data_IF_086141183791
#
_entry.id   IF_086141183791
#
_cell.length_a   1.000
_cell.length_b   1.000
_cell.length_c   1.000
_cell.angle_alpha   90.00
_cell.angle_beta   90.00
_cell.angle_gamma   90.00
#
_symmetry.space_group_name_H-M   'P 1'
#
loop_
_entity.id
_entity.type
_entity.pdbx_description
1 polymer ?
#
# COMPACT_ATOMS: atom_id res chain seq x y z
N UNK A 1 -18.97 -23.69 18.45
CA UNK A 1 -17.74 -22.86 19.21
C UNK A 1 -16.61 -23.00 18.78
N UNK A 2 -16.28 -24.04 17.92
CA UNK A 2 -15.13 -23.80 16.74
C UNK A 2 -14.60 -22.26 16.30
N UNK A 3 -15.98 -22.29 15.17
CA UNK A 3 -15.74 -20.79 14.63
C UNK A 3 -15.20 -19.22 15.14
N UNK A 4 -16.18 -19.48 16.48
CA UNK A 4 -15.55 -18.46 17.17
C UNK A 4 -14.01 -18.18 17.69
N UNK A 5 -13.77 -19.52 17.95
CA UNK A 5 -12.35 -19.49 18.48
C UNK A 5 -10.98 -19.35 17.23
N UNK A 6 -11.55 -19.85 16.49
CA UNK A 6 -10.91 -20.26 14.68
C UNK A 6 -10.68 -18.30 14.71
N UNK A 7 -11.64 -17.43 14.88
CA UNK A 7 -11.70 -16.00 14.28
C UNK A 7 -11.19 -15.54 14.97
N UNK A 8 -11.38 -15.51 16.69
CA UNK A 8 -10.28 -15.14 17.71
C UNK A 8 -8.54 -15.64 17.42
N UNK A 9 -8.19 -16.67 17.15
CA UNK A 9 -7.23 -16.99 16.96
C UNK A 9 -6.67 -16.13 15.38
N UNK A 10 -6.97 -15.95 15.10
CA UNK A 10 -6.84 -15.24 13.43
C UNK A 10 -6.55 -13.95 13.83
N UNK A 11 -7.46 -13.35 14.76
CA UNK A 11 -7.23 -11.97 15.13
C UNK A 11 -6.14 -11.51 15.52
N UNK A 12 -5.58 -12.86 16.35
CA UNK A 12 -4.29 -12.47 17.69
C UNK A 12 -3.41 -12.41 16.36
N UNK A 13 -3.25 -13.43 15.77
CA UNK A 13 -2.02 -13.44 15.01
C UNK A 13 -2.04 -11.99 14.14
N UNK A 14 -2.67 -11.68 13.35
CA UNK A 14 -3.06 -10.25 12.78
C UNK A 14 -2.57 -9.15 13.26
N UNK A 15 -2.61 -9.16 15.06
CA UNK A 15 -2.13 -8.19 16.01
C UNK A 15 -0.86 -7.97 16.29
N UNK A 16 -0.90 -9.68 16.48
CA UNK A 16 0.97 -10.22 17.28
C UNK A 16 1.73 -10.06 15.74
N UNK A 17 1.26 -10.21 14.88
CA UNK A 17 2.43 -9.97 13.59
C UNK A 17 2.94 -8.13 13.37
N UNK A 18 2.01 -7.33 13.62
CA UNK A 18 1.85 -6.00 13.14
C UNK A 18 3.35 -5.26 14.49
N UNK A 19 4.00 -5.95 14.68
CA UNK A 19 5.66 -5.68 15.48
C UNK A 19 6.43 -4.89 14.13
N UNK A 20 5.67 -4.16 13.33
CA UNK A 20 6.61 -3.57 12.91
C UNK A 20 7.40 -2.18 13.73
N UNK A 21 8.67 -2.88 13.87
CA UNK A 21 9.37 -1.70 14.10
C UNK A 21 9.20 -0.59 13.32
N UNK A 22 8.77 0.59 13.71
CA UNK A 22 8.78 1.73 12.73
C UNK A 22 10.02 1.95 12.24
N UNK A 23 10.05 2.25 10.81
CA UNK A 23 11.45 2.69 10.01
C UNK A 23 11.82 4.57 10.95
N UNK A 24 13.12 4.49 11.55
CA UNK A 24 13.76 5.39 11.83
C UNK A 24 13.36 7.03 11.14
N UNK A 25 12.68 7.86 11.76
CA UNK A 25 12.36 8.95 11.14
C UNK A 25 13.45 9.85 10.36
N UNK A 26 13.65 9.37 9.14
CA UNK A 26 14.85 9.89 8.67
C UNK A 26 14.90 11.37 8.61
N UNK A 27 13.81 12.22 8.75
CA UNK A 27 13.29 13.47 8.14
C UNK A 27 13.89 14.60 9.24
N UNK A 28 13.90 13.66 10.39
CA UNK A 28 14.72 14.28 11.53
C UNK A 28 15.73 14.18 11.95
N UNK A 29 16.60 13.46 11.09
CA UNK A 29 18.29 12.96 11.06
C UNK A 29 18.97 14.04 10.28
N UNK A 30 19.63 14.47 11.23
CA UNK A 30 20.72 15.55 9.75
C UNK A 30 22.23 14.59 9.75
N UNK A 31 22.61 14.03 8.98
CA UNK A 31 23.81 13.76 8.46
C UNK A 31 24.72 14.30 8.54
N UNK A 32 25.74 14.00 9.72
CA UNK A 32 26.97 14.26 9.78
C UNK A 32 27.82 13.15 9.59
N UNK A 33 28.81 13.07 8.36
CA UNK A 33 29.61 12.53 7.81
C UNK A 33 30.87 12.33 8.75
N UNK A 34 31.07 13.41 9.80
CA UNK A 34 32.69 12.99 10.62
C UNK A 34 32.13 12.02 11.73
N UNK A 35 30.94 11.41 12.01
CA UNK A 35 30.80 10.87 12.59
C UNK A 35 31.19 10.04 12.33
N UNK A 36 30.97 9.10 10.67
CA UNK A 36 30.69 8.22 10.09
C UNK A 36 32.03 7.65 10.41
N UNK A 37 32.01 6.40 10.57
CA UNK A 37 33.79 5.52 10.83
C UNK A 37 34.40 5.12 9.31
N UNK A 38 35.39 5.83 8.95
CA UNK A 38 36.05 5.50 7.87
C UNK A 38 36.52 3.50 7.93
N UNK A 39 36.15 3.22 6.58
CA UNK A 39 35.55 1.68 6.14
C UNK A 39 36.43 1.56 5.14
N UNK A 40 37.29 0.40 4.99
CA UNK A 40 37.75 0.07 3.87
C UNK A 40 36.65 -1.25 3.47
N UNK A 41 35.87 -0.99 2.49
CA UNK A 41 35.31 -2.45 2.21
C UNK A 41 35.62 -3.36 1.66
N UNK A 42 36.18 -4.56 1.23
CA UNK A 42 36.48 -5.12 0.25
C UNK A 42 35.87 -5.66 -0.87
N UNK A 43 34.50 -5.72 -0.44
CA UNK A 43 32.99 -6.27 -1.27
C UNK A 43 31.81 -5.46 -1.46
N UNK A 44 32.72 -3.84 -1.39
CA UNK A 44 31.46 -2.62 -1.62
C UNK A 44 30.82 -2.16 -0.56
N UNK A 45 30.53 -0.58 -0.72
CA UNK A 45 29.69 -0.54 0.71
C UNK A 45 28.13 -0.13 0.19
N UNK A 46 27.05 -0.42 1.38
CA UNK A 46 25.87 0.69 0.99
C UNK A 46 25.57 1.51 2.52
N UNK A 47 24.57 2.14 2.04
CA UNK A 47 24.25 3.25 3.20
C UNK A 47 23.21 2.70 4.06
N UNK A 48 23.13 3.02 5.13
CA UNK A 48 22.30 2.84 7.08
C UNK A 48 20.94 3.23 6.27
N UNK A 49 20.24 2.73 7.50
CA UNK A 49 18.74 2.99 7.04
C UNK A 49 18.32 4.38 6.74
N UNK A 50 18.97 5.59 6.94
CA UNK A 50 18.65 6.75 6.77
C UNK A 50 19.56 7.66 5.54
N UNK A 51 20.23 7.10 4.85
CA UNK A 51 21.18 7.36 3.88
C UNK A 51 22.77 8.13 4.29
N UNK A 52 23.06 8.16 5.84
CA UNK A 52 23.84 8.86 6.24
C UNK A 52 25.69 8.15 6.07
N UNK A 53 25.87 7.30 6.75
CA UNK A 53 27.02 6.26 6.71
C UNK A 53 27.06 5.18 5.70
N UNK A 54 28.41 4.93 5.19
CA UNK A 54 28.68 3.63 4.43
C UNK A 54 28.88 2.41 5.13
N UNK A 55 28.47 1.10 5.57
CA UNK A 55 28.70 0.14 5.88
C UNK A 55 29.38 -0.63 4.63
N UNK A 56 30.04 -1.75 5.33
CA UNK A 56 30.27 -3.02 4.53
C UNK A 56 29.42 -4.15 4.15
N UNK A 57 29.44 -4.12 2.66
CA UNK A 57 28.43 -5.31 2.70
C UNK A 57 29.58 -6.72 3.29
N UNK A 58 29.25 -7.70 3.35
CA UNK A 58 29.64 -9.41 3.37
C UNK A 58 30.10 -9.89 1.82
N UNK A 59 31.60 -10.30 2.41
CA UNK A 59 31.75 -11.15 1.10
C UNK A 59 31.02 -12.49 0.59
N UNK A 60 31.51 -12.79 -0.50
CA UNK A 60 30.95 -14.47 -0.80
C UNK A 60 31.19 -15.29 -0.12
N UNK A 61 30.68 -15.94 0.94
CA UNK A 61 31.19 -16.97 1.71
C UNK A 61 31.25 -16.54 3.43
N UNK A 62 31.62 -15.16 3.46
CA UNK A 62 31.50 -14.72 4.85
C UNK A 62 30.36 -15.23 5.12
N UNK A 63 30.55 -15.14 6.67
CA UNK A 63 29.27 -15.33 7.96
C UNK A 63 28.57 -13.81 7.43
N UNK A 64 26.89 -14.23 8.01
CA UNK A 64 26.31 -13.14 8.15
C UNK A 64 25.36 -13.70 8.79
N UNK A 65 24.73 -12.32 9.36
CA UNK A 65 23.30 -12.81 10.46
C UNK A 65 22.40 -11.48 10.05
N UNK A 66 21.44 -11.88 9.42
CA UNK A 66 20.03 -11.24 8.73
C UNK A 66 19.11 -10.50 10.12
N UNK A 67 19.22 -10.95 11.50
CA UNK A 67 18.43 -10.67 12.25
C UNK A 67 19.33 -9.17 12.88
N UNK A 68 20.56 -8.98 12.61
CA UNK A 68 21.42 -8.00 12.94
C UNK A 68 21.66 -6.66 11.66
N UNK A 69 20.62 -6.84 10.95
CA UNK A 69 20.57 -6.59 9.52
C UNK A 69 22.23 -6.46 8.68
N UNK A 70 22.63 -7.40 8.52
CA UNK A 70 24.34 -7.95 7.78
C UNK A 70 22.90 -7.77 6.06
N UNK A 71 24.34 -7.16 5.71
CA UNK A 71 24.08 -7.40 3.88
C UNK A 71 24.93 -8.47 3.39
N UNK A 72 24.90 -9.28 2.18
CA UNK A 72 25.68 -9.70 1.27
C UNK A 72 25.83 -8.70 0.56
N UNK A 73 27.04 -9.08 -0.23
CA UNK A 73 27.20 -8.30 -1.76
C UNK A 73 26.48 -8.94 -3.01
N UNK A 74 26.59 -7.54 -3.44
CA UNK A 74 25.13 -8.05 -5.13
C UNK A 74 25.08 -9.93 -5.35
N UNK A 75 24.14 -9.87 -5.67
CA UNK A 75 24.00 -11.68 -6.37
C UNK A 75 23.90 -12.80 -5.59
N UNK A 76 23.93 -12.10 -3.74
CA UNK A 76 24.49 -12.82 -3.06
C UNK A 76 23.48 -12.84 -1.68
N UNK A 77 23.05 -13.74 -0.81
CA UNK A 77 22.00 -13.73 0.34
C UNK A 77 22.68 -14.38 1.50
N UNK A 78 21.68 -13.86 2.33
CA UNK A 78 22.68 -14.78 3.86
C UNK A 78 21.52 -16.12 3.98
N UNK A 79 22.01 -17.16 3.60
CA UNK A 79 21.32 -18.28 4.20
C UNK A 79 21.94 -18.49 5.38
N UNK A 80 20.91 -19.27 6.27
CA UNK A 80 21.35 -19.82 7.35
C UNK A 80 21.93 -21.28 6.99
N UNK A 81 23.15 -21.69 7.89
CA UNK A 81 24.27 -22.73 7.78
C UNK A 81 22.74 -24.01 7.97
N UNK A 82 22.76 -24.02 9.39
CA UNK A 82 21.40 -24.87 10.01
C UNK A 82 19.91 -24.17 9.92
N UNK A 83 19.01 -24.52 8.99
CA UNK A 83 17.69 -24.11 9.09
C UNK A 83 17.24 -24.45 10.58
N UNK A 84 17.32 -25.14 11.47
CA UNK A 84 16.59 -25.79 12.46
C UNK A 84 17.08 -24.49 13.40
N UNK A 85 18.07 -23.54 13.31
CA UNK A 85 18.65 -22.20 14.46
C UNK A 85 18.27 -21.03 13.79
N UNK A 86 17.11 -20.47 13.93
CA UNK A 86 17.08 -18.82 13.91
C UNK A 86 17.95 -18.16 14.06
N UNK A 87 18.12 -17.37 13.06
CA UNK A 87 19.27 -16.27 13.70
C UNK A 87 19.01 -15.19 15.01
N UNK A 88 17.59 -15.03 15.60
CA UNK A 88 17.44 -14.66 16.42
C UNK A 88 17.38 -15.77 18.04
N UNK A 89 18.36 -17.03 18.03
CA UNK A 89 18.82 -17.51 18.69
C UNK A 89 19.77 -18.06 18.48
N UNK A 90 20.47 -17.35 17.96
CA UNK A 90 22.60 -17.65 17.63
C UNK A 90 22.33 -18.42 16.37
N UNK A 91 21.72 -19.02 15.43
CA UNK A 91 21.78 -18.93 13.83
C UNK A 91 22.75 -18.50 13.64
N UNK A 92 23.35 -18.96 13.04
CA UNK A 92 24.93 -18.17 11.50
C UNK A 92 24.52 -18.56 10.20
N UNK A 93 24.65 -17.68 9.40
CA UNK A 93 24.61 -17.58 8.32
C UNK A 93 25.61 -17.56 7.14
N UNK A 94 25.51 -18.08 6.16
CA UNK A 94 26.69 -17.39 5.25
C UNK A 94 26.29 -16.71 3.74
N UNK A 95 26.79 -15.54 3.06
CA UNK A 95 26.54 -15.26 1.67
C UNK A 95 26.80 -16.46 1.12
N UNK A 96 25.49 -17.01 0.42
CA UNK A 96 25.82 -17.71 -0.37
C UNK A 96 25.22 -17.04 -1.99
N UNK A 97 25.55 -17.49 -3.09
CA UNK A 97 24.77 -16.63 -4.69
C UNK A 97 23.21 -16.99 -4.54
N UNK A 98 22.87 -16.30 -4.93
CA UNK A 98 21.58 -16.57 -5.03
C UNK A 98 21.33 -17.01 -6.67
N UNK A 99 20.90 -18.16 -6.55
CA UNK A 99 20.39 -19.50 -7.46
C UNK A 99 19.10 -18.99 -7.95
N UNK A 100 18.80 -18.53 -9.16
CA UNK A 100 17.60 -17.96 -9.67
C UNK A 100 16.95 -18.89 -10.12
N UNK A 101 17.17 -20.43 -9.47
CA UNK A 101 15.71 -21.65 -9.92
C UNK A 101 15.26 -22.07 -8.29
N UNK A 102 14.03 -21.26 -8.20
CA UNK A 102 13.44 -21.70 -6.45
C UNK A 102 12.34 -21.90 -7.34
N UNK A 103 12.45 -23.83 -7.66
CA UNK A 103 10.94 -24.52 -7.77
C UNK A 103 10.33 -24.76 -6.35
N UNK A 104 9.95 -22.93 -5.73
CA UNK A 104 8.87 -23.18 -4.90
C UNK A 104 7.67 -21.99 -4.81
N UNK A 105 7.81 -21.83 -6.47
CA UNK A 105 6.80 -20.89 -6.98
C UNK A 105 5.41 -21.00 -7.11
N UNK A 106 5.06 -22.90 -6.57
CA UNK A 106 3.80 -23.21 -6.32
C UNK A 106 3.00 -22.80 -4.77
N UNK A 107 3.84 -22.78 -3.97
CA UNK A 107 3.36 -22.77 -2.62
C UNK A 107 3.32 -21.15 -2.34
N UNK A 108 4.20 -20.82 -2.57
CA UNK A 108 4.49 -19.32 -3.02
C UNK A 108 3.56 -18.47 -3.57
N UNK A 109 2.77 -18.84 -4.20
CA UNK A 109 2.10 -18.40 -5.32
C UNK A 109 0.55 -18.47 -4.07
N UNK A 110 -0.18 -19.41 -3.73
CA UNK A 110 -1.07 -19.44 -2.77
C UNK A 110 -1.14 -18.56 -1.63
N UNK A 111 0.16 -18.80 -1.26
CA UNK A 111 0.36 -17.80 -0.23
C UNK A 111 0.01 -16.24 -0.48
N UNK A 112 0.97 -16.16 -0.90
CA UNK A 112 0.79 -14.72 -1.98
C UNK A 112 -0.19 -14.40 -2.50
N UNK A 113 -0.99 -15.17 -3.21
CA UNK A 113 -2.64 -14.42 -3.90
C UNK A 113 -3.34 -14.29 -2.41
N UNK A 114 -3.26 -15.07 -0.98
CA UNK A 114 -3.86 -15.16 -0.01
C UNK A 114 -3.48 -13.56 1.03
N UNK A 115 -2.25 -13.67 0.73
CA UNK A 115 -1.86 -12.61 1.38
C UNK A 115 -2.07 -11.00 -0.16
N UNK A 116 -2.67 -11.46 -0.91
CA UNK A 116 -2.89 -10.45 -1.96
C UNK A 116 -3.83 -9.83 -1.74
N UNK A 117 -4.77 -11.13 -1.77
CA UNK A 117 -6.51 -10.71 -1.34
C UNK A 117 -6.63 -10.08 -0.19
N UNK A 118 -5.64 -10.36 1.04
CA UNK A 118 -5.96 -9.82 2.29
C UNK A 118 -5.60 -8.35 2.33
N UNK A 119 -4.42 -7.73 1.55
CA UNK A 119 -3.63 -6.69 1.17
C UNK A 119 -4.66 -5.64 0.30
N UNK A 120 -5.10 -6.28 -1.01
CA UNK A 120 -6.17 -5.55 -1.90
C UNK A 120 -7.72 -5.80 -1.37
N UNK A 121 -7.58 -6.10 -0.16
CA UNK A 121 -9.02 -5.98 0.88
C UNK A 121 -8.87 -4.96 1.75
N UNK A 122 -7.50 -4.41 1.89
CA UNK A 122 -7.19 -2.97 2.90
C UNK A 122 -6.98 -1.90 1.82
N UNK A 123 -7.35 -1.91 1.03
CA UNK A 123 -7.80 -0.49 0.36
C UNK A 123 -8.13 0.05 1.83
N UNK A 124 -7.20 1.53 1.89
CA UNK A 124 -7.78 2.50 3.00
C UNK A 124 -8.45 3.33 2.73
N UNK A 125 -9.48 3.12 2.84
CA UNK A 125 -11.30 3.87 2.64
C UNK A 125 -11.55 4.80 3.46
N UNK A 126 -9.96 5.00 4.44
CA UNK A 126 -9.73 6.30 5.36
C UNK A 126 -10.83 7.48 4.22
N UNK A 127 -11.42 8.16 4.29
CA UNK A 127 -11.35 10.13 4.27
C UNK A 127 -9.90 10.12 4.44
N UNK A 128 -9.59 11.39 3.05
CA UNK A 128 -8.41 12.11 3.68
C UNK A 128 -8.97 13.05 4.71
N UNK A 129 -7.68 13.17 5.60
CA UNK A 129 -8.08 14.67 6.59
C UNK A 129 -8.32 15.30 5.98
N UNK A 130 -8.94 16.21 5.32
CA UNK A 130 -9.04 17.94 5.79
C UNK A 130 -8.64 18.98 6.01
N UNK A 131 -8.88 17.99 7.55
CA UNK A 131 -8.58 18.92 8.43
C UNK A 131 -7.07 19.80 8.35
N UNK A 132 -6.63 21.28 7.87
CA UNK A 132 -5.54 21.38 7.96
C UNK A 132 -5.02 21.72 5.90
N UNK A 133 -5.76 21.77 5.41
CA UNK A 133 -6.02 21.25 3.65
C UNK A 133 -6.17 23.13 3.60
N UNK A 134 -5.09 23.66 3.07
CA UNK A 134 -5.22 25.13 2.65
C UNK A 134 -5.81 25.20 1.23
N UNK A 135 -6.85 25.14 0.78
CA UNK A 135 -7.37 25.32 -0.62
C UNK A 135 -6.09 26.12 -1.38
N UNK A 136 -5.97 26.19 -2.01
CA UNK A 136 -5.01 27.30 -3.33
C UNK A 136 -5.95 27.20 -4.81
N UNK A 137 -7.04 27.82 -4.88
CA UNK A 137 -8.00 27.87 -5.96
C UNK A 137 -7.40 27.99 -7.00
N UNK A 138 -6.16 28.66 -7.31
CA UNK A 138 -5.36 28.66 -8.83
C UNK A 138 -5.11 27.54 -9.43
N UNK A 139 -5.14 26.52 -8.86
CA UNK A 139 -5.04 25.10 -8.76
C UNK A 139 -5.76 24.24 -9.63
N UNK A 140 -7.41 25.17 -9.13
CA UNK A 140 -8.59 24.73 -10.18
C UNK A 140 -8.69 24.88 -11.69
N UNK A 141 -9.01 23.67 -12.31
CA UNK A 141 -9.57 24.41 -13.88
C UNK A 141 -11.02 24.78 -13.35
N UNK A 142 -10.82 25.99 -14.34
CA UNK A 142 -12.21 26.81 -14.59
C UNK A 142 -13.31 25.75 -15.62
N UNK A 143 -14.79 25.48 -15.19
CA UNK A 143 -15.16 24.35 -15.21
C UNK A 143 -16.49 25.35 -15.82
N UNK A 144 -17.07 25.62 -17.20
CA UNK A 144 -18.46 25.58 -17.61
C UNK A 144 -19.46 24.81 -17.42
N UNK A 145 -19.95 24.39 -16.29
CA UNK A 145 -20.90 23.29 -15.89
C UNK A 145 -22.41 23.72 -15.91
N UNK A 146 -22.55 22.91 -17.07
CA UNK A 146 -24.19 23.14 -17.85
C UNK A 146 -25.41 22.50 -16.42
N UNK A 147 -24.99 21.48 -16.21
CA UNK A 147 -25.87 21.02 -14.87
C UNK A 147 -25.53 21.03 -13.65
N UNK A 148 -24.97 21.98 -12.74
CA UNK A 148 -24.89 22.69 -12.23
C UNK A 148 -22.90 21.94 -11.78
N UNK A 149 -22.53 22.36 -10.00
CA UNK A 149 -21.37 22.07 -9.88
C UNK A 149 -21.61 21.44 -8.56
N UNK A 150 -20.63 20.75 -8.08
CA UNK A 150 -20.53 20.01 -6.44
C UNK A 150 -18.76 20.12 -6.18
N UNK A 151 -18.53 20.47 -4.73
CA UNK A 151 -17.50 20.26 -4.40
C UNK A 151 -16.52 18.65 -4.28
N UNK A 152 -15.67 18.91 -5.09
CA UNK A 152 -14.90 17.35 -4.13
C UNK A 152 -14.33 16.79 -2.88
N UNK A 153 -13.79 16.13 -2.41
CA UNK A 153 -13.61 15.45 -1.23
C UNK A 153 -13.08 16.57 -0.29
N UNK A 154 -12.41 17.51 -0.60
CA UNK A 154 -12.07 18.56 0.81
C UNK A 154 -12.68 19.61 0.13
N UNK A 155 -13.42 19.82 -0.74
CA UNK A 155 -14.17 20.91 -0.93
C UNK A 155 -13.28 22.18 -1.44
N UNK A 156 -12.29 21.61 -1.97
CA UNK A 156 -11.48 23.04 -2.46
C UNK A 156 -11.80 23.36 -4.47
N UNK A 157 -11.57 21.98 -4.71
CA UNK A 157 -12.22 22.86 -6.69
C UNK A 157 -13.36 22.01 -6.46
N UNK A 158 -14.56 22.86 -7.37
CA UNK A 158 -15.83 22.68 -8.37
C UNK A 158 -15.44 21.43 -9.05
N UNK A 159 -16.26 20.44 -9.52
CA UNK A 159 -16.62 19.76 -10.72
C UNK A 159 -17.89 19.57 -11.26
N UNK A 160 -18.31 19.65 -12.27
CA UNK A 160 -19.57 19.38 -13.06
C UNK A 160 -20.03 18.03 -12.72
N UNK A 161 -21.63 18.35 -12.32
CA UNK A 161 -22.33 17.38 -12.55
C UNK A 161 -22.44 16.82 -13.47
N UNK A 162 -22.72 15.05 -14.00
CA UNK A 162 -23.49 14.96 -14.85
C UNK A 162 -24.70 15.02 -15.42
N UNK A 163 -24.86 15.35 -16.88
CA UNK A 163 -26.49 15.91 -17.07
C UNK A 163 -27.25 14.60 -17.24
N UNK A 164 -28.74 15.00 -17.02
CA UNK A 164 -29.89 14.28 -17.82
C UNK A 164 -29.42 12.82 -19.12
N UNK A 165 -29.42 12.01 -18.42
CA UNK A 165 -29.05 10.69 -19.81
C UNK A 165 -27.34 10.58 -20.15
N UNK A 166 -26.74 11.53 -19.83
CA UNK A 166 -25.21 11.30 -19.62
C UNK A 166 -24.84 9.82 -18.80
N UNK A 167 -23.60 9.87 -19.49
CA UNK A 167 -23.51 8.71 -19.11
C UNK A 167 -22.47 8.93 -17.89
N UNK A 168 -22.32 7.97 -16.50
CA UNK A 168 -21.96 8.13 -15.25
C UNK A 168 -21.41 6.79 -14.64
N UNK A 169 -20.85 7.01 -13.71
CA UNK A 169 -20.07 5.68 -13.02
C UNK A 169 -19.48 6.29 -11.52
N UNK A 170 -20.53 5.01 -10.97
CA UNK A 170 -20.56 5.14 -9.37
C UNK A 170 -18.80 5.48 -8.31
N UNK A 171 -17.87 4.93 -9.49
CA UNK A 171 -16.72 4.56 -8.64
C UNK A 171 -15.64 5.51 -9.07
N UNK A 172 -16.32 6.97 -9.53
CA UNK A 172 -15.45 8.03 -10.47
C UNK A 172 -15.73 9.23 -9.36
N UNK A 173 -16.67 9.07 -9.00
CA UNK A 173 -17.34 10.09 -8.07
C UNK A 173 -18.29 11.40 -9.05
N UNK A 174 -18.46 11.03 -10.10
CA UNK A 174 -19.22 11.84 -10.96
C UNK A 174 -20.85 12.10 -10.58
N UNK A 175 -21.06 12.90 -9.52
CA UNK A 175 -22.79 13.02 -9.34
C UNK A 175 -23.31 13.63 -10.19
N UNK A 176 -24.76 12.56 -10.93
CA UNK A 176 -25.78 12.99 -11.26
C UNK A 176 -25.93 14.22 -11.25
N UNK A 177 -27.20 15.42 -11.16
CA UNK A 177 -27.38 16.85 -11.42
C UNK A 177 -28.53 16.59 -10.02
N UNK A 178 -29.30 17.41 -9.49
CA UNK A 178 -30.25 17.28 -8.84
C UNK A 178 -31.52 16.67 -9.20
N UNK A 179 -31.86 15.69 -8.61
CA UNK A 179 -33.66 14.96 -9.43
C UNK A 179 -32.73 13.78 -9.63
N UNK A 180 -31.79 13.59 -9.90
CA UNK A 180 -31.11 12.62 -10.79
C UNK A 180 -30.58 11.36 -10.37
N UNK A 181 -30.01 10.23 -10.41
CA UNK A 181 -29.39 9.49 -9.80
C UNK A 181 -28.72 8.34 -11.12
N UNK A 182 -27.29 7.97 -11.05
CA UNK A 182 -26.84 6.96 -11.54
C UNK A 182 -27.70 5.67 -11.58
N UNK A 183 -28.12 5.28 -12.92
CA UNK A 183 -28.37 3.83 -13.05
C UNK A 183 -27.93 2.84 -13.75
N UNK A 184 -27.44 2.13 -13.83
CA UNK A 184 -26.87 1.22 -14.15
C UNK A 184 -27.58 0.29 -15.60
N UNK A 185 -26.43 0.21 -16.75
CA UNK A 185 -27.42 0.00 -18.42
C UNK A 185 -27.60 -1.46 -18.21
N UNK A 186 -27.04 -2.04 -17.50
CA UNK A 186 -26.99 -3.65 -16.78
C UNK A 186 -26.85 -4.13 -15.98
N UNK A 187 -27.49 -4.32 -15.45
CA UNK A 187 -27.94 -4.50 -13.41
C UNK A 187 -26.30 -6.19 -13.44
N UNK A 188 -26.64 -6.74 -14.60
CA UNK A 188 -25.28 -8.12 -14.76
C UNK A 188 -23.76 -7.89 -14.45
N UNK A 189 -23.92 -6.81 -14.84
CA UNK A 189 -22.47 -5.32 -14.85
C UNK A 189 -22.31 -4.83 -14.19
N UNK A 190 -21.39 -5.08 -12.86
CA UNK A 190 -21.25 -3.61 -11.46
C UNK A 190 -20.49 -2.55 -12.17
N UNK A 191 -20.57 -1.93 -11.79
CA UNK A 191 -19.31 -0.35 -12.13
C UNK A 191 -17.92 -0.85 -11.88
N UNK A 192 -17.85 -1.86 -10.58
CA UNK A 192 -16.21 -2.41 -10.26
C UNK A 192 -15.70 -2.90 -11.25
N UNK A 193 -16.67 -3.88 -11.95
CA UNK A 193 -16.63 -4.67 -13.38
C UNK A 193 -16.27 -4.24 -14.62
N UNK A 194 -16.24 -2.39 -14.96
CA UNK A 194 -16.60 -2.15 -16.29
C UNK A 194 -17.64 -1.60 -16.60
N UNK A 195 -18.76 -1.74 -15.56
CA UNK A 195 -20.21 -1.66 -16.14
C UNK A 195 -20.28 -0.09 -16.10
N UNK A 196 -21.00 0.66 -16.94
CA UNK A 196 -21.48 1.83 -17.45
C UNK A 196 -23.14 1.94 -16.94
N UNK A 197 -23.63 3.51 -16.49
CA UNK A 197 -24.55 3.91 -16.05
C UNK A 197 -25.03 5.21 -17.21
N UNK A 198 -26.41 5.42 -16.55
CA UNK A 198 -26.72 6.86 -17.41
C UNK A 198 -27.76 7.56 -16.16
N UNK A 199 -27.31 8.86 -15.98
CA UNK A 199 -28.24 9.93 -15.00
C UNK A 199 -29.57 9.13 -15.50
N UNK A 200 -30.39 9.19 -14.34
CA UNK A 200 -32.24 9.21 -14.60
C UNK A 200 -32.74 9.93 -13.75
N UNK A 201 -33.91 10.10 -13.74
CA UNK A 201 -35.15 10.71 -12.56
C UNK A 201 -34.41 9.88 -11.83
N UNK A 202 -34.77 10.39 -10.14
CA UNK A 202 -35.12 9.41 -8.82
C UNK A 202 -36.56 9.46 -8.52
N UNK A 203 -37.19 8.32 -8.73
CA UNK A 203 -38.48 8.04 -8.06
C UNK A 203 -38.38 8.97 -7.13
N UNK A 204 -40.04 9.69 -7.28
CA UNK A 204 -40.54 10.66 -6.30
C UNK A 204 -40.72 10.25 -5.34
N UNK A 205 -39.88 9.86 -4.03
CA UNK A 205 -40.89 9.88 -2.67
C UNK A 205 -42.38 10.24 -2.71
N UNK A 206 -43.17 9.59 -2.72
CA UNK A 206 -44.13 9.97 -2.43
C UNK A 206 -44.52 10.64 -1.37
N UNK A 207 -44.76 11.89 -0.90
CA UNK A 207 -44.79 12.70 0.21
C UNK A 207 -45.92 12.09 1.12
N UNK A 208 -46.13 11.31 2.06
CA UNK A 208 -47.24 10.40 2.79
C UNK A 208 -46.97 11.98 3.79
N UNK A 209 -48.13 12.76 3.12
CA UNK A 209 -49.12 13.60 4.39
C UNK A 209 -50.19 12.94 5.26
#
# INVERSE_FOLDING_TARGET
MHVALVALLFVTVAIASSWATSPPNCAAVTCNQDVCPAKQCACGTYKDQCGCCDICYKCPGDHCNSWIFDRCTEGHRCVLEDPSKRFEHGGQGRCTPEDSTSEKMKVAFVSVFLIVALACSVSATSPPQCAGVVCDPSTCEVLECSCGTYKGYCGCCDYCHACPNEECNSLFTDPCSEGYHCVLDNPGRRFENGGTGHCKPKPQATAQS
#
